data_IF_776891370074
#
_entry.id   IF_776891370074
#
_cell.length_a   1.000
_cell.length_b   1.000
_cell.length_c   1.000
_cell.angle_alpha   90.00
_cell.angle_beta   90.00
_cell.angle_gamma   90.00
#
_symmetry.space_group_name_H-M   'P 1'
#
loop_
_entity.id
_entity.type
_entity.pdbx_description
1 polymer ?
#
# COMPACT_ATOMS: atom_id res chain seq x y z
N UNK A 1 14.12 -0.24 -4.67
CA UNK A 1 14.06 -0.61 -5.99
C UNK A 1 14.22 -2.01 -6.35
N UNK A 2 13.56 -3.05 -5.46
CA UNK A 2 13.83 -4.91 -5.42
C UNK A 2 12.76 -5.60 -5.59
N UNK A 3 11.78 -5.20 -4.83
CA UNK A 3 10.74 -6.34 -5.04
C UNK A 3 9.87 -6.03 -6.67
N UNK A 4 9.81 -4.66 -6.76
CA UNK A 4 8.76 -5.05 -8.26
C UNK A 4 9.52 -5.32 -9.45
N UNK A 5 10.94 -4.82 -9.76
CA UNK A 5 11.71 -5.73 -10.49
C UNK A 5 11.95 -7.13 -10.42
N UNK A 6 11.94 -7.47 -9.01
CA UNK A 6 11.99 -9.08 -8.97
C UNK A 6 10.59 -9.75 -9.71
N UNK A 7 9.68 -9.30 -9.35
CA UNK A 7 8.18 -9.70 -10.09
C UNK A 7 8.29 -9.34 -11.12
N UNK A 8 8.66 -8.15 -11.94
CA UNK A 8 8.48 -8.58 -13.24
C UNK A 8 9.70 -9.72 -13.99
N UNK A 9 10.75 -9.74 -13.49
CA UNK A 9 11.76 -10.84 -13.60
C UNK A 9 11.51 -12.06 -13.62
N UNK A 10 10.40 -12.37 -12.80
CA UNK A 10 9.59 -13.63 -12.66
C UNK A 10 8.55 -13.80 -13.26
N UNK A 11 8.56 -13.36 -14.50
CA UNK A 11 7.24 -13.23 -15.51
C UNK A 11 5.96 -12.44 -15.18
N UNK A 12 5.73 -11.59 -14.03
CA UNK A 12 4.69 -10.80 -13.98
C UNK A 12 4.82 -9.79 -14.73
N UNK A 13 3.53 -9.71 -16.37
CA UNK A 13 3.67 -8.78 -17.43
C UNK A 13 3.08 -7.58 -16.36
N UNK A 14 1.98 -7.72 -16.15
CA UNK A 14 1.18 -5.90 -15.55
C UNK A 14 0.11 -6.73 -14.05
N UNK A 15 0.09 -5.52 -13.33
CA UNK A 15 -0.14 -5.97 -12.31
C UNK A 15 -1.58 -4.09 -12.70
N UNK A 16 -2.78 -4.78 -12.60
CA UNK A 16 -3.63 -3.40 -12.51
C UNK A 16 -4.50 -2.80 -11.70
N UNK A 17 -4.12 -3.66 -10.08
CA UNK A 17 -4.27 -2.87 -8.99
C UNK A 17 -3.12 -3.45 -7.90
N UNK A 18 -3.03 -2.23 -7.48
CA UNK A 18 -1.36 -2.46 -6.06
C UNK A 18 -2.13 -1.86 -4.69
N UNK A 19 -2.76 -2.41 -4.04
CA UNK A 19 -2.92 -2.01 -2.15
C UNK A 19 -1.56 -1.46 -1.48
N UNK A 20 -1.26 -0.50 -1.38
CA UNK A 20 -0.13 0.41 -0.37
C UNK A 20 -0.35 0.54 0.74
N UNK A 21 0.95 0.37 2.16
CA UNK A 21 0.74 1.16 3.05
C UNK A 21 1.08 2.36 3.27
N UNK A 22 0.67 3.58 2.78
CA UNK A 22 1.00 5.07 3.08
C UNK A 22 2.35 5.09 2.77
N UNK A 23 3.46 4.62 2.25
CA UNK A 23 5.01 4.83 1.78
C UNK A 23 4.87 5.51 1.21
N UNK A 24 5.45 6.51 1.21
CA UNK A 24 5.58 8.16 -0.05
C UNK A 24 6.05 7.56 -1.35
N UNK A 25 7.38 6.90 -0.99
CA UNK A 25 8.09 6.84 -2.03
C UNK A 25 7.52 5.33 -3.03
N UNK A 26 6.71 4.44 -2.46
CA UNK A 26 6.40 2.98 -3.27
C UNK A 26 5.47 3.09 -3.99
N UNK A 27 4.21 4.31 -4.24
CA UNK A 27 3.90 4.22 -5.20
C UNK A 27 4.79 4.58 -6.65
N UNK A 28 5.48 5.37 -6.71
CA UNK A 28 6.30 5.91 -7.84
C UNK A 28 7.29 4.70 -7.86
N UNK A 29 7.87 3.93 -7.23
CA UNK A 29 8.33 2.43 -7.43
C UNK A 29 7.44 1.73 -7.90
N UNK A 30 6.34 1.41 -7.97
CA UNK A 30 5.38 0.80 -8.94
C UNK A 30 5.38 1.16 -10.15
N UNK A 31 5.08 2.18 -10.15
CA UNK A 31 4.62 3.00 -11.56
C UNK A 31 5.65 2.96 -12.50
N UNK A 32 6.97 2.97 -11.97
CA UNK A 32 8.13 3.18 -12.72
C UNK A 32 8.42 1.28 -13.44
N UNK A 33 7.79 0.31 -12.89
CA UNK A 33 7.89 -1.40 -13.44
C UNK A 33 6.73 -1.45 -13.79
N UNK A 34 5.30 -0.81 -13.28
CA UNK A 34 3.91 -1.14 -14.04
C UNK A 34 3.40 -0.12 -13.89
N UNK A 35 3.67 0.56 -15.40
CA UNK A 35 3.46 2.20 -15.24
C UNK A 35 1.27 1.79 -15.49
N UNK A 36 0.93 1.04 -15.66
CA UNK A 36 -0.61 0.45 -15.81
C UNK A 36 -1.34 0.61 -14.35
N UNK A 37 -0.67 -0.02 -13.72
CA UNK A 37 -0.95 -0.44 -12.45
C UNK A 37 -1.93 1.13 -11.22
N UNK A 38 -3.01 0.76 -11.19
CA UNK A 38 -3.44 1.33 -10.48
C UNK A 38 -3.42 1.05 -9.00
N UNK A 39 -2.62 2.25 -8.50
CA UNK A 39 -1.96 2.49 -6.72
C UNK A 39 -3.18 2.68 -5.86
N UNK A 40 -3.26 2.13 -4.95
CA UNK A 40 -4.69 2.00 -4.06
C UNK A 40 -4.09 2.17 -2.31
N UNK A 41 -4.79 3.04 -1.64
CA UNK A 41 -4.40 2.84 -0.47
C UNK A 41 -5.03 1.61 0.21
N UNK A 42 -4.20 0.20 1.03
CA UNK A 42 -5.00 -0.88 1.49
C UNK A 42 -6.46 -0.26 2.58
N UNK A 43 -7.63 -0.64 1.97
CA UNK A 43 -8.62 -0.34 2.81
C UNK A 43 -8.18 -1.14 4.39
N UNK A 44 -7.51 -2.47 4.38
CA UNK A 44 -7.42 -3.27 5.77
C UNK A 44 -6.60 -2.71 6.25
N UNK A 45 -5.39 -2.49 5.89
CA UNK A 45 -4.52 -1.11 6.97
C UNK A 45 -5.35 -0.16 7.27
N UNK A 46 -6.09 0.93 6.36
CA UNK A 46 -7.03 2.08 6.68
C UNK A 46 -7.66 1.43 7.85
N UNK A 47 -8.71 0.44 7.84
CA UNK A 47 -9.79 -0.06 8.64
C UNK A 47 -9.09 -0.55 9.82
N UNK A 48 -8.53 -1.42 9.87
CA UNK A 48 -7.60 -1.29 11.71
C UNK A 48 -6.94 -0.38 11.90
N UNK A 49 -6.30 0.51 11.56
CA UNK A 49 -5.90 1.83 12.17
C UNK A 49 -7.11 2.43 12.44
N UNK A 50 -8.29 2.72 11.70
CA UNK A 50 -9.20 3.38 12.33
C UNK A 50 -10.52 2.36 13.31
N UNK A 51 -10.56 1.28 13.22
CA UNK A 51 -11.13 0.14 14.45
C UNK A 51 -10.49 -0.21 15.39
N UNK A 52 -9.00 0.10 15.61
CA UNK A 52 -8.62 0.42 16.71
C UNK A 52 -8.67 2.09 17.60
N UNK A 53 -8.86 2.67 17.10
CA UNK A 53 -9.51 3.89 17.41
C UNK A 53 -10.93 4.75 17.57
N UNK A 54 -11.91 2.81 17.72
CA UNK A 54 -13.40 3.50 17.59
C UNK A 54 -13.88 2.46 18.97
N UNK A 55 -12.88 2.08 19.67
CA UNK A 55 -13.12 1.10 20.85
C UNK A 55 -12.43 1.53 22.33
N UNK A 56 -11.96 2.69 22.47
CA UNK A 56 -11.45 3.27 23.71
C UNK A 56 -11.44 4.49 23.80
N UNK A 57 -12.94 4.81 24.54
CA UNK A 57 -13.01 5.91 24.83
C UNK A 57 -12.45 6.02 26.69
N UNK A 58 -11.36 7.23 26.34
CA UNK A 58 -10.36 7.75 27.47
C UNK A 58 -9.46 6.55 27.82
N UNK A 59 -8.33 7.12 27.46
CA UNK A 59 -6.99 7.39 28.43
C UNK A 59 -5.59 8.09 28.18
N UNK A 60 -5.96 9.50 28.15
CA UNK A 60 -4.65 10.26 28.15
C UNK A 60 -3.80 11.21 26.91
N UNK A 61 -4.63 12.08 26.79
CA UNK A 61 -3.82 12.80 26.19
C UNK A 61 -4.26 14.95 26.48
N UNK A 62 -4.37 15.15 28.01
CA UNK A 62 -3.68 16.43 27.80
C UNK A 62 -1.79 16.13 28.42
#
# INVERSE_FOLDING_TARGET
MQVETELRDRGVRDIFIACVHGLKDFPDAVKAVFPKAVVQLCIVHMCCATARTTSTGNAGRM
#
